data_IF_327465871182
#
_entry.id   IF_327465871182
#
_cell.length_a   1.000
_cell.length_b   1.000
_cell.length_c   1.000
_cell.angle_alpha   90.00
_cell.angle_beta   90.00
_cell.angle_gamma   90.00
#
_symmetry.space_group_name_H-M   'P 1'
#
loop_
_entity.id
_entity.type
_entity.pdbx_description
1 polymer ?
#
# COMPACT_ATOMS: atom_id res chain seq x y z
N UNK A 1 14.26 -0.91 27.74
CA UNK A 1 14.69 -0.68 26.80
C UNK A 1 13.26 0.52 26.21
N UNK A 2 13.05 1.70 26.50
CA UNK A 2 11.71 2.41 26.12
C UNK A 2 12.41 3.03 24.76
N UNK A 3 11.46 3.46 23.66
CA UNK A 3 11.98 4.27 22.47
C UNK A 3 12.16 5.25 23.28
N UNK A 4 13.13 6.40 22.59
CA UNK A 4 12.85 7.99 23.34
C UNK A 4 11.80 8.87 22.41
N UNK A 5 11.39 9.93 23.58
CA UNK A 5 10.46 10.27 22.72
C UNK A 5 10.35 11.37 21.18
N UNK A 6 9.81 10.80 20.29
CA UNK A 6 9.99 11.58 19.06
C UNK A 6 8.86 12.85 18.91
N UNK A 7 8.79 13.22 20.34
CA UNK A 7 7.86 14.60 19.65
C UNK A 7 7.22 14.61 18.97
N UNK A 8 6.01 13.90 18.42
CA UNK A 8 4.82 13.89 17.48
C UNK A 8 4.11 13.10 18.45
N UNK A 9 2.71 13.34 17.61
CA UNK A 9 1.64 12.84 18.59
C UNK A 9 0.72 12.18 17.40
N UNK A 10 0.33 10.73 17.70
CA UNK A 10 -0.31 9.70 17.16
C UNK A 10 -1.79 10.57 16.52
N UNK A 11 -2.19 10.08 15.62
CA UNK A 11 -4.14 10.40 15.25
C UNK A 11 -4.19 8.94 14.80
N UNK A 12 -5.49 8.37 15.77
CA UNK A 12 -5.74 6.69 15.52
C UNK A 12 -6.88 6.93 14.91
N UNK A 13 -7.16 6.28 14.16
CA UNK A 13 -8.38 6.34 12.88
C UNK A 13 -8.93 5.11 13.19
N UNK A 14 -10.15 4.32 12.94
CA UNK A 14 -10.89 3.35 12.59
C UNK A 14 -11.51 3.24 11.56
N UNK A 15 -12.15 2.41 10.83
CA UNK A 15 -12.06 1.87 9.17
C UNK A 15 -12.90 3.11 8.54
N UNK A 16 -12.04 3.10 7.10
CA UNK A 16 -12.89 3.56 6.03
C UNK A 16 -13.32 2.16 5.06
N UNK A 17 -14.77 3.01 4.70
CA UNK A 17 -15.59 2.04 4.00
C UNK A 17 -16.62 2.47 3.05
N UNK A 18 -16.99 2.07 1.62
CA UNK A 18 -17.41 2.83 0.85
C UNK A 18 -18.88 2.94 1.54
N UNK A 19 -19.46 4.27 1.23
CA UNK A 19 -21.29 4.12 2.12
C UNK A 19 -22.12 4.92 0.58
N UNK A 20 -22.78 4.17 0.05
CA UNK A 20 -23.68 3.66 -0.88
C UNK A 20 -24.52 4.87 -0.41
N UNK A 21 -24.86 5.09 0.47
CA UNK A 21 -26.12 6.29 0.99
C UNK A 21 -24.78 8.20 0.94
N UNK A 22 -23.84 7.89 1.14
CA UNK A 22 -22.80 8.89 1.06
C UNK A 22 -22.60 9.04 -0.16
N UNK A 23 -22.40 8.04 -1.36
CA UNK A 23 -22.06 8.18 -2.54
C UNK A 23 -20.19 8.30 -2.35
N UNK A 24 -19.61 7.55 -1.14
CA UNK A 24 -18.15 7.90 -1.33
C UNK A 24 -17.87 7.19 0.09
N UNK A 25 -16.60 7.17 -0.06
CA UNK A 25 -15.30 6.69 1.21
C UNK A 25 -15.86 7.31 2.54
N UNK A 26 -16.03 6.81 3.50
CA UNK A 26 -16.72 7.50 4.72
C UNK A 26 -15.84 6.30 5.68
N UNK A 27 -15.76 7.34 7.18
CA UNK A 27 -15.02 7.35 7.30
C UNK A 27 -16.13 6.32 8.89
N UNK A 28 -15.62 5.31 9.57
CA UNK A 28 -16.77 4.89 10.70
C UNK A 28 -17.18 5.74 11.78
N UNK A 29 -16.29 6.59 12.43
CA UNK A 29 -16.47 7.34 13.67
C UNK A 29 -17.58 8.93 13.20
N UNK A 30 -18.03 8.70 12.28
CA UNK A 30 -18.78 9.89 11.40
C UNK A 30 -19.83 9.64 10.43
N UNK A 31 -19.52 8.45 10.14
CA UNK A 31 -20.72 7.96 8.99
C UNK A 31 -21.75 6.91 9.89
N UNK A 32 -23.00 7.56 10.02
CA UNK A 32 -23.90 6.47 10.97
C UNK A 32 -24.61 5.23 9.69
N UNK A 33 -24.20 4.76 8.59
CA UNK A 33 -24.59 4.36 7.69
C UNK A 33 -23.62 2.69 7.41
N UNK A 34 -23.41 2.63 9.23
CA UNK A 34 -22.52 1.28 8.83
C UNK A 34 -23.31 -0.06 8.64
N UNK A 35 -24.48 -0.28 8.51
CA UNK A 35 -25.14 -1.46 7.76
C UNK A 35 -25.46 -1.52 6.53
N UNK A 36 -24.80 -0.79 5.97
CA UNK A 36 -24.86 -0.63 4.35
C UNK A 36 -23.25 -0.24 4.09
N UNK A 37 -22.32 -0.71 4.73
CA UNK A 37 -20.92 -0.30 4.67
C UNK A 37 -20.59 -1.62 3.69
N UNK A 38 -19.52 -0.86 2.61
CA UNK A 38 -19.01 -2.09 1.29
C UNK A 38 -17.60 -1.82 1.94
N UNK A 39 -16.93 -2.90 2.05
CA UNK A 39 -15.48 -2.81 2.80
C UNK A 39 -14.61 -2.74 1.83
N UNK A 40 -13.58 -1.98 1.53
CA UNK A 40 -12.78 -1.57 0.80
C UNK A 40 -11.34 -2.63 0.71
N UNK A 41 -11.16 -4.23 0.48
CA UNK A 41 -10.65 -4.82 0.56
C UNK A 41 -9.26 -4.63 -0.10
N UNK A 42 -8.63 -4.83 0.25
CA UNK A 42 -6.96 -5.00 -0.55
C UNK A 42 -7.26 -6.18 -1.96
N UNK A 43 -7.53 -7.05 -1.94
CA UNK A 43 -8.11 -8.21 -2.40
C UNK A 43 -8.62 -7.32 -4.02
N UNK A 44 -9.61 -6.84 -3.20
CA UNK A 44 -10.54 -6.36 -4.18
C UNK A 44 -10.00 -4.95 -4.98
N UNK A 45 -9.29 -4.04 -4.31
CA UNK A 45 -8.86 -3.00 -5.04
C UNK A 45 -7.95 -3.49 -6.02
N UNK A 46 -6.72 -4.22 -5.76
CA UNK A 46 -5.97 -5.24 -6.75
C UNK A 46 -6.93 -5.74 -8.19
N UNK A 47 -8.30 -6.48 -7.98
CA UNK A 47 -8.95 -7.08 -8.94
C UNK A 47 -9.16 -5.94 -9.76
N UNK A 48 -9.95 -4.51 -9.04
CA UNK A 48 -9.85 -3.02 -9.83
C UNK A 48 -8.47 -2.95 -10.61
N UNK A 49 -7.42 -2.96 -10.38
CA UNK A 49 -6.46 -2.47 -11.06
C UNK A 49 -6.09 -3.40 -12.13
N UNK A 50 -6.21 -4.53 -11.92
CA UNK A 50 -6.04 -5.26 -12.72
C UNK A 50 -7.22 -5.97 -14.17
N UNK A 51 -7.68 -4.74 -14.05
CA UNK A 51 -9.44 -4.97 -14.95
C UNK A 51 -10.20 -5.66 -14.70
N UNK A 52 -10.58 -5.86 -13.37
CA UNK A 52 -11.86 -6.63 -12.76
C UNK A 52 -13.32 -5.79 -13.26
N UNK A 53 -13.71 -5.90 -13.02
CA UNK A 53 -15.47 -4.98 -13.19
C UNK A 53 -16.29 -4.63 -12.36
N UNK A 54 -15.92 -3.79 -11.97
CA UNK A 54 -17.19 -2.81 -10.56
C UNK A 54 -17.57 -1.08 -10.79
N UNK A 55 -18.13 -0.11 -10.90
CA UNK A 55 -17.87 0.86 -11.14
C UNK A 55 -16.55 1.77 -9.94
N UNK A 56 -15.38 1.32 -10.92
CA UNK A 56 -14.24 1.77 -10.39
C UNK A 56 -14.31 3.53 -9.81
N UNK A 57 -14.55 3.85 -11.15
CA UNK A 57 -15.75 5.50 -10.18
C UNK A 57 -15.65 6.08 -9.21
N UNK A 58 -16.57 5.26 -8.04
CA UNK A 58 -16.98 5.31 -6.71
C UNK A 58 -16.04 4.87 -6.01
N UNK A 59 -15.22 4.12 -6.32
CA UNK A 59 -13.91 3.26 -5.38
C UNK A 59 -12.86 3.46 -5.62
N UNK A 60 -12.14 3.94 -7.08
CA UNK A 60 -10.78 4.80 -6.95
C UNK A 60 -11.17 5.58 -8.14
N UNK A 61 -10.85 7.19 -7.60
CA UNK A 61 -10.63 7.76 -8.66
C UNK A 61 -10.10 7.86 -10.13
N UNK A 62 -10.95 7.78 -11.53
CA UNK A 62 -10.09 7.45 -12.58
C UNK A 62 -9.23 7.63 -13.06
N UNK A 63 -8.73 9.34 -12.60
CA UNK A 63 -7.50 9.64 -12.96
C UNK A 63 -6.18 8.80 -12.50
N UNK A 64 -6.50 8.81 -11.19
CA UNK A 64 -5.53 7.80 -10.80
C UNK A 64 -5.28 6.58 -11.01
N UNK A 65 -6.39 5.83 -11.42
CA UNK A 65 -6.31 4.30 -11.67
C UNK A 65 -5.71 3.86 -13.59
N UNK A 66 -5.86 5.37 -14.13
CA UNK A 66 -5.24 5.60 -15.65
C UNK A 66 -3.43 5.94 -15.24
N UNK A 67 -3.15 6.78 -14.20
CA UNK A 67 -2.02 7.19 -13.97
C UNK A 67 -1.21 5.60 -13.14
N UNK A 68 -1.87 4.96 -12.61
CA UNK A 68 -1.20 3.77 -12.23
C UNK A 68 -1.07 2.93 -13.31
N UNK A 69 -1.60 2.52 -14.19
CA UNK A 69 -1.80 1.92 -15.79
C UNK A 69 -1.01 2.24 -16.61
N UNK A 70 -0.72 4.02 -16.70
CA UNK A 70 0.64 4.46 -17.44
C UNK A 70 2.00 4.04 -16.81
N UNK A 71 2.07 3.82 -15.41
CA UNK A 71 3.21 3.86 -14.56
C UNK A 71 3.49 2.07 -15.13
N UNK A 72 2.41 1.36 -14.83
CA UNK A 72 2.80 -0.28 -15.19
C UNK A 72 2.93 0.24 -16.53
N UNK A 73 2.30 0.32 -17.63
CA UNK A 73 2.72 0.04 -19.03
C UNK A 73 4.72 0.74 -19.01
N UNK A 74 5.12 1.77 -18.46
CA UNK A 74 6.47 2.62 -18.63
C UNK A 74 7.32 2.17 -17.91
N UNK A 75 7.14 1.64 -16.66
CA UNK A 75 8.04 1.42 -15.60
C UNK A 75 7.84 0.29 -14.93
N UNK A 76 6.47 -0.50 -14.80
CA UNK A 76 6.46 -2.14 -14.35
C UNK A 76 6.88 -3.18 -15.25
N UNK A 77 6.63 -3.29 -16.57
CA UNK A 77 6.95 -4.29 -17.48
C UNK A 77 5.77 -4.53 -17.80
N UNK A 78 4.84 -3.94 -17.86
CA UNK A 78 2.85 -4.27 -17.81
C UNK A 78 2.49 -4.40 -16.74
N UNK A 79 3.17 -5.05 -15.97
CA UNK A 79 2.37 -4.94 -14.56
C UNK A 79 2.38 -3.76 -13.67
N UNK A 80 1.17 -3.70 -12.70
CA UNK A 80 1.26 -2.47 -11.73
C UNK A 80 1.44 -2.75 -10.15
N UNK A 81 2.30 -4.20 -10.66
CA UNK A 81 2.94 -4.95 -8.75
C UNK A 81 4.27 -5.54 -9.10
N UNK A 82 4.67 -5.43 -7.84
CA UNK A 82 6.33 -5.59 -7.57
C UNK A 82 6.24 -7.08 -7.69
N UNK A 83 6.71 -7.70 -8.90
CA UNK A 83 6.58 -9.55 -9.02
C UNK A 83 8.26 -9.70 -9.13
N UNK A 84 8.61 -10.64 -9.50
CA UNK A 84 10.38 -11.41 -9.26
C UNK A 84 10.43 -10.78 -10.70
N UNK A 85 10.20 -10.52 -11.28
CA UNK A 85 10.51 -10.15 -13.09
C UNK A 85 11.10 -8.62 -12.77
N UNK A 86 9.84 -7.79 -12.13
CA UNK A 86 10.20 -6.53 -11.74
C UNK A 86 11.37 -6.07 -10.86
N UNK A 87 11.67 -6.82 -9.73
CA UNK A 87 12.93 -7.10 -8.95
C UNK A 87 14.12 -7.15 -9.38
N UNK A 88 14.28 -8.31 -10.46
CA UNK A 88 14.76 -8.70 -11.28
C UNK A 88 15.66 -7.36 -12.48
N UNK A 89 14.73 -6.95 -13.10
CA UNK A 89 14.71 -6.00 -14.01
C UNK A 89 14.72 -4.28 -13.19
N UNK A 90 14.43 -3.99 -12.53
CA UNK A 90 14.22 -2.87 -12.01
C UNK A 90 15.86 -2.01 -11.84
N UNK A 91 15.78 -0.90 -12.22
CA UNK A 91 16.75 0.01 -11.30
C UNK A 91 16.90 0.13 -10.75
N UNK A 92 18.61 -0.14 -10.18
CA UNK A 92 18.90 -0.20 -8.78
C UNK A 92 18.41 1.49 -8.17
N UNK A 93 17.66 1.72 -6.82
CA UNK A 93 17.55 3.05 -6.21
C UNK A 93 19.06 3.58 -5.65
N UNK A 94 19.33 2.62 -4.83
CA UNK A 94 20.17 3.11 -3.95
C UNK A 94 20.70 1.25 -3.69
N UNK A 95 22.23 1.39 -3.47
CA UNK A 95 22.95 0.48 -3.11
C UNK A 95 23.50 0.94 -1.49
N UNK A 96 23.13 -0.06 -0.92
CA UNK A 96 22.90 -0.50 0.37
C UNK A 96 25.20 -0.65 0.18
N UNK A 97 26.07 -0.11 0.91
CA UNK A 97 27.32 -0.56 0.84
C UNK A 97 26.77 -1.73 2.23
N UNK A 98 27.32 -3.06 2.24
CA UNK A 98 27.68 -3.76 3.04
C UNK A 98 28.06 -3.43 4.20
N UNK A 99 27.69 -3.25 5.73
CA UNK A 99 27.67 -2.80 6.98
C UNK A 99 28.90 -3.96 7.08
N UNK A 100 30.17 -3.64 6.43
CA UNK A 100 31.56 -4.52 7.44
C UNK A 100 31.04 -4.10 9.04
N UNK A 101 30.70 -5.21 9.42
CA UNK A 101 30.75 -5.32 10.58
C UNK A 101 32.18 -5.87 11.26
N UNK A 102 32.81 -5.05 11.65
CA UNK A 102 34.25 -5.19 12.67
C UNK A 102 33.97 -4.78 13.39
N UNK A 103 32.82 -4.94 14.33
CA UNK A 103 32.57 -4.79 15.85
C UNK A 103 32.60 -6.34 16.70
N UNK A 104 33.26 -6.28 17.06
CA UNK A 104 33.17 -7.66 18.05
C UNK A 104 32.70 -7.86 18.92
N UNK A 105 30.97 -7.49 19.11
CA UNK A 105 30.25 -7.15 20.34
C UNK A 105 29.21 -7.00 19.56
N UNK A 106 28.35 -7.02 18.24
CA UNK A 106 27.24 -7.30 17.39
C UNK A 106 26.57 -8.97 18.01
N UNK A 107 25.61 -9.18 18.43
CA UNK A 107 24.62 -10.38 18.57
C UNK A 107 23.62 -10.47 17.24
N UNK A 108 24.30 -10.53 16.33
CA UNK A 108 23.63 -10.77 15.15
C UNK A 108 23.58 -12.63 15.11
N UNK A 109 22.68 -12.60 15.96
CA UNK A 109 22.04 -13.91 16.05
C UNK A 109 21.60 -14.65 15.03
N UNK A 110 22.10 -15.40 13.72
CA UNK A 110 21.58 -15.69 12.84
C UNK A 110 20.42 -15.91 12.26
N UNK A 111 20.26 -15.40 11.18
CA UNK A 111 19.11 -15.49 10.33
C UNK A 111 20.06 -16.28 9.19
N UNK A 112 19.93 -17.61 9.51
CA UNK A 112 20.05 -19.05 8.80
C UNK A 112 19.09 -18.82 7.05
N UNK A 113 19.50 -18.58 6.30
CA UNK A 113 18.88 -19.57 4.83
C UNK A 113 20.25 -20.60 4.69
#
# INVERSE_FOLDING_TARGET
DDLPELGIKSVLTLEWWYCPKCAGVAYEGLCGHGDQKQELSGTYIRSIIQGGVEPAPLTLRPEVLEMVRKCADQYGFGSPFVGDDYLAGRTPVMTMHEVDCACTVCTCSDLGV
#
